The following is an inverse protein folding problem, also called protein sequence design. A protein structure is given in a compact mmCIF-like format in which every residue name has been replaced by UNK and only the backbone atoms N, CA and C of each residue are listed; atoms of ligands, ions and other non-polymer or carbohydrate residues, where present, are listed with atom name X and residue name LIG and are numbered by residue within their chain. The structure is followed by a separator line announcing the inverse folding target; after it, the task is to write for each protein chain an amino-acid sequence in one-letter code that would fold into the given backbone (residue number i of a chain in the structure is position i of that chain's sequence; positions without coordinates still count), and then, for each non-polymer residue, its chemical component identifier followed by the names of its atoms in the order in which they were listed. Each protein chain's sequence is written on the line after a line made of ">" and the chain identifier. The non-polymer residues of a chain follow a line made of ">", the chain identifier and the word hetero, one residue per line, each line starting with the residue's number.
data_IF_979686752840
#
_entry.id   IF_979686752840
#
_cell.length_a   1.000
_cell.length_b   1.000
_cell.length_c   1.000
_cell.angle_alpha   90.00
_cell.angle_beta   90.00
_cell.angle_gamma   90.00
#
_symmetry.space_group_name_H-M   'P 1'
#
loop_
_entity.id
_entity.type
_entity.pdbx_description
1 polymer ?
#
# COMPACT_ATOMS: atom_id res chain seq x y z
N UNK A 1 9.86 31.83 5.74
CA UNK A 1 10.53 31.52 4.48
C UNK A 1 9.45 30.11 3.63
N UNK A 2 9.27 30.28 2.67
CA UNK A 2 8.59 29.23 1.88
C UNK A 2 9.05 28.25 1.20
N UNK A 3 9.20 27.25 1.00
CA UNK A 3 9.81 26.00 0.25
C UNK A 3 9.30 25.22 -0.95
N UNK A 4 9.50 25.01 -1.88
CA UNK A 4 8.78 24.22 -3.21
C UNK A 4 8.84 23.00 -2.58
N UNK A 5 7.99 21.91 -2.45
CA UNK A 5 7.92 21.04 -2.34
C UNK A 5 6.98 20.19 -4.14
N UNK A 6 7.75 19.18 -4.56
CA UNK A 6 7.14 18.87 -5.84
C UNK A 6 7.33 17.49 -6.05
N UNK A 7 6.33 16.55 -6.60
CA UNK A 7 6.56 15.32 -6.85
C UNK A 7 6.19 15.40 -8.64
N UNK A 8 6.38 14.00 -9.08
CA UNK A 8 6.01 13.62 -10.75
C UNK A 8 4.94 13.00 -10.33
N UNK A 9 3.50 12.88 -10.69
CA UNK A 9 2.29 12.24 -10.83
C UNK A 9 2.39 11.62 -12.18
N UNK A 10 1.61 10.84 -12.39
CA UNK A 10 0.94 10.55 -13.95
C UNK A 10 -0.12 11.52 -14.39
N UNK A 11 -0.32 11.50 -15.42
CA UNK A 11 -1.67 12.67 -16.03
C UNK A 11 -3.08 11.97 -15.63
N UNK A 12 -3.25 10.91 -15.58
CA UNK A 12 -4.45 10.49 -15.00
C UNK A 12 -4.88 10.77 -13.95
N UNK A 13 -3.43 10.49 -12.83
CA UNK A 13 -3.69 11.05 -11.23
C UNK A 13 -3.91 12.56 -11.05
N UNK A 14 -3.24 13.36 -12.19
CA UNK A 14 -3.13 14.95 -11.78
C UNK A 14 -4.57 15.28 -12.43
N UNK A 15 -4.95 15.00 -13.72
CA UNK A 15 -6.53 15.04 -13.71
C UNK A 15 -7.08 15.15 -12.71
N UNK A 16 -6.93 13.45 -11.98
CA UNK A 16 -8.39 13.49 -11.09
C UNK A 16 -8.14 14.11 -10.12
N UNK A 17 -7.18 14.35 -9.58
CA UNK A 17 -6.69 15.57 -8.31
C UNK A 17 -7.24 17.03 -8.29
N UNK A 18 -7.24 17.47 -9.57
CA UNK A 18 -7.51 18.65 -9.73
C UNK A 18 -8.95 18.48 -9.77
N UNK A 19 -9.81 17.41 -10.47
CA UNK A 19 -10.99 17.36 -10.70
C UNK A 19 -11.62 17.23 -9.20
N UNK A 20 -10.95 16.68 -8.43
CA UNK A 20 -11.67 16.05 -7.31
C UNK A 20 -11.60 17.70 -6.20
N UNK A 21 -9.93 18.52 -6.19
CA UNK A 21 -9.66 19.52 -5.90
C UNK A 21 -11.25 20.96 -6.36
N UNK A 22 -11.35 20.47 -7.41
CA UNK A 22 -12.43 21.61 -7.82
C UNK A 22 -13.79 21.60 -6.99
N UNK A 23 -14.15 20.35 -7.21
CA UNK A 23 -15.56 19.61 -6.30
C UNK A 23 -15.56 20.12 -5.13
N UNK A 24 -13.93 19.96 -4.52
CA UNK A 24 -14.56 20.50 -3.06
C UNK A 24 -14.35 21.82 -2.79
N UNK A 25 -14.14 22.50 -4.31
CA UNK A 25 -14.25 24.25 -3.91
C UNK A 25 -12.69 24.22 -3.06
N UNK A 26 -11.62 23.73 -3.63
CA UNK A 26 -10.18 23.94 -3.22
C UNK A 26 -9.49 24.02 -4.05
N UNK A 27 -8.36 24.64 -3.96
CA UNK A 27 -6.78 24.07 -5.32
C UNK A 27 -6.09 23.01 -4.50
N UNK A 28 -5.72 22.77 -5.91
CA UNK A 28 -4.29 21.65 -5.53
C UNK A 28 -3.62 21.89 -4.41
N UNK A 29 -3.01 22.69 -4.62
CA UNK A 29 -1.94 23.67 -3.92
C UNK A 29 -2.67 24.05 -2.19
N UNK A 30 -3.59 24.25 -1.63
CA UNK A 30 -4.57 24.12 -0.55
C UNK A 30 -4.85 22.95 0.05
N UNK A 31 -5.19 21.92 -1.10
CA UNK A 31 -5.43 20.23 -0.50
C UNK A 31 -4.01 20.02 0.05
N UNK A 32 -2.51 20.23 -0.91
CA UNK A 32 -1.55 19.55 -0.67
C UNK A 32 -0.76 20.24 0.99
N UNK A 33 -1.18 21.28 0.94
CA UNK A 33 -1.10 22.05 2.33
C UNK A 33 -1.37 21.58 3.32
N UNK A 34 -2.90 21.25 2.98
CA UNK A 34 -3.75 20.67 4.18
C UNK A 34 -3.74 19.53 4.97
N UNK A 35 -2.76 18.60 3.59
CA UNK A 35 -2.37 17.35 3.78
C UNK A 35 -1.06 17.81 4.36
N UNK A 36 -0.47 18.10 4.28
CA UNK A 36 1.02 18.73 4.71
C UNK A 36 1.04 18.71 6.34
N UNK A 37 0.10 19.29 6.91
CA UNK A 37 0.03 19.55 8.11
C UNK A 37 -0.90 18.66 8.69
N UNK A 38 -1.79 17.83 8.29
CA UNK A 38 -2.57 16.79 8.92
C UNK A 38 -1.34 15.77 9.06
N UNK A 39 -0.75 15.05 7.77
CA UNK A 39 0.37 14.64 7.50
C UNK A 39 1.74 14.68 9.02
N UNK A 40 1.79 15.44 9.29
CA UNK A 40 3.10 16.03 10.60
C UNK A 40 2.09 15.43 11.84
N UNK A 41 0.77 16.49 12.12
CA UNK A 41 0.16 15.99 13.19
C UNK A 41 0.13 14.55 13.27
N UNK A 42 -0.40 14.03 12.79
CA UNK A 42 -0.63 12.30 13.11
C UNK A 42 0.93 11.32 12.95
N UNK A 43 2.13 12.35 12.44
CA UNK A 43 2.99 11.50 12.59
C UNK A 43 3.14 10.55 11.11
N UNK A 44 2.46 10.25 10.38
CA UNK A 44 2.26 9.23 8.91
C UNK A 44 0.87 9.70 8.42
N UNK A 45 0.32 9.04 7.38
CA UNK A 45 -0.80 8.86 7.27
C UNK A 45 -1.60 8.58 8.12
N UNK A 46 -3.20 9.29 7.63
CA UNK A 46 -4.35 9.15 8.45
C UNK A 46 -4.95 7.59 8.53
N UNK A 47 -4.30 6.44 7.38
CA UNK A 47 -4.58 4.97 6.91
C UNK A 47 -3.71 4.29 6.97
N UNK A 48 -3.74 3.28 7.91
CA UNK A 48 -2.58 2.11 7.64
C UNK A 48 -1.85 2.45 6.13
N UNK A 49 -0.74 2.59 6.79
CA UNK A 49 0.54 1.92 5.34
C UNK A 49 1.28 1.42 5.90
N UNK A 50 1.01 -0.06 5.83
CA UNK A 50 1.49 -1.28 5.97
C UNK A 50 1.18 -1.85 4.59
N UNK A 51 2.46 -3.11 3.75
CA UNK A 51 1.78 -3.89 2.83
C UNK A 51 1.26 -4.63 3.77
N UNK A 52 -0.02 -5.35 3.65
CA UNK A 52 -0.97 -6.23 3.48
C UNK A 52 0.33 -7.28 4.33
N UNK A 53 0.55 -7.81 5.65
CA UNK A 53 1.45 -9.44 5.84
C UNK A 53 0.51 -9.92 5.01
N UNK A 54 1.26 -10.36 4.24
CA UNK A 54 1.01 -12.08 3.52
C UNK A 54 1.60 -12.62 5.30
N UNK A 55 0.25 -13.24 5.68
CA UNK A 55 0.38 -13.66 6.68
C UNK A 55 -0.13 -15.06 6.54
N UNK A 56 1.22 -15.65 6.23
CA UNK A 56 1.06 -17.03 5.73
C UNK A 56 1.31 -17.80 7.20
N UNK A 57 -0.43 -18.24 7.35
CA UNK A 57 -0.80 -18.76 8.18
C UNK A 57 0.26 -19.68 9.11
N UNK A 58 0.83 -19.67 9.93
CA UNK A 58 1.61 -20.53 10.87
C UNK A 58 1.12 -21.89 10.95
N UNK A 59 1.50 -22.94 10.59
CA UNK A 59 0.98 -24.28 10.79
C UNK A 59 0.99 -24.63 12.32
N UNK A 60 -0.73 -24.82 12.36
CA UNK A 60 -0.82 -25.22 13.58
C UNK A 60 -0.18 -25.96 14.47
N UNK A 61 0.45 -27.08 13.87
CA UNK A 61 1.69 -27.79 14.34
C UNK A 61 2.86 -28.56 13.25
N UNK A 62 3.82 -28.96 14.07
CA UNK A 62 5.07 -29.71 13.11
C UNK A 62 4.28 -30.32 12.47
N UNK A 63 3.51 -31.29 13.36
CA UNK A 63 2.70 -32.25 11.91
C UNK A 63 2.40 -31.50 10.73
N UNK A 64 1.55 -30.56 10.57
CA UNK A 64 0.62 -29.88 9.64
C UNK A 64 1.92 -29.43 8.50
N UNK A 65 2.90 -29.09 9.25
CA UNK A 65 4.23 -28.66 8.51
C UNK A 65 4.86 -29.65 8.10
N UNK A 66 4.91 -30.59 7.64
CA UNK A 66 5.14 -32.07 7.74
C UNK A 66 4.39 -32.64 6.75
N UNK A 67 3.45 -32.58 6.69
CA UNK A 67 2.19 -32.90 5.57
C UNK A 67 2.06 -32.17 4.83
N UNK A 68 2.35 -31.00 4.73
CA UNK A 68 2.11 -29.71 4.05
C UNK A 68 3.63 -30.06 2.82
N UNK A 69 4.97 -30.49 3.58
CA UNK A 69 6.13 -30.41 2.57
C UNK A 69 6.19 -31.99 1.99
N UNK A 70 5.40 -33.24 2.44
CA UNK A 70 5.08 -34.04 2.13
C UNK A 70 4.47 -34.46 0.83
N UNK A 71 3.25 -33.67 1.20
CA UNK A 71 2.74 -33.51 -0.38
C UNK A 71 2.81 -32.46 -1.27
N UNK A 72 3.54 -31.58 -0.77
CA UNK A 72 4.47 -30.68 -2.05
C UNK A 72 5.46 -31.29 -2.75
N UNK A 73 6.16 -32.25 -2.15
CA UNK A 73 7.58 -32.69 -2.70
C UNK A 73 6.80 -34.27 -3.68
N UNK A 74 5.90 -34.88 -3.33
CA UNK A 74 4.89 -35.84 -4.23
C UNK A 74 4.81 -35.09 -5.23
N UNK A 75 4.07 -34.13 -5.32
CA UNK A 75 3.70 -33.22 -6.38
C UNK A 75 4.82 -32.68 -7.27
N UNK A 76 5.70 -32.16 -6.78
CA UNK A 76 6.25 -31.84 -7.92
C UNK A 76 7.86 -32.91 -8.61
N UNK A 77 7.48 -33.91 -7.73
CA UNK A 77 7.88 -34.93 -8.25
C UNK A 77 7.23 -35.98 -9.68
N UNK A 78 6.21 -35.65 -9.35
CA UNK A 78 5.03 -36.16 -10.50
C UNK A 78 4.83 -35.00 -11.39
N UNK A 79 5.17 -33.74 -11.74
CA UNK A 79 5.21 -32.68 -12.71
C UNK A 79 6.75 -32.70 -13.10
N UNK A 80 7.52 -33.54 -12.91
CA UNK A 80 8.97 -33.61 -13.40
C UNK A 80 9.11 -35.03 -14.02
N UNK A 81 7.72 -36.02 -13.88
CA UNK A 81 7.88 -36.44 -14.88
C UNK A 81 7.19 -36.87 -16.32
#
# INVERSE_FOLDING_TARGET
>A
MSIQIATRVSDEQAALFKETTRQLGTTPADALRMFISAFNDYRGFPYEVRLPRNDVEPFASERDATEYASRLALRMSDETR
#
